data_IF_929631908357
#
_entry.id   IF_929631908357
#
_cell.length_a   1.000
_cell.length_b   1.000
_cell.length_c   1.000
_cell.angle_alpha   90.00
_cell.angle_beta   90.00
_cell.angle_gamma   90.00
#
_symmetry.space_group_name_H-M   'P 1'
#
loop_
_entity.id
_entity.type
_entity.pdbx_description
1 polymer ?
#
# COMPACT_ATOMS: atom_id res chain seq x y z
N UNK A 1 -39.98 7.46 13.94
CA UNK A 1 -40.06 7.12 12.66
C UNK A 1 -40.69 6.97 12.13
N UNK A 2 -41.70 7.34 10.96
CA UNK A 2 -43.13 7.00 10.52
C UNK A 2 -42.28 5.32 9.63
N UNK A 3 -43.50 5.16 8.81
CA UNK A 3 -42.99 3.64 7.37
C UNK A 3 -41.98 4.20 6.53
N UNK A 4 -42.73 5.25 6.30
CA UNK A 4 -42.23 6.28 4.75
C UNK A 4 -40.65 6.53 5.27
N UNK A 5 -40.66 6.74 6.32
CA UNK A 5 -38.88 7.10 6.73
C UNK A 5 -38.33 6.14 6.93
N UNK A 6 -38.52 5.04 7.12
CA UNK A 6 -38.11 3.49 7.35
C UNK A 6 -37.82 2.63 5.73
N UNK A 7 -38.77 3.36 5.38
CA UNK A 7 -39.01 2.75 3.97
C UNK A 7 -37.58 3.51 2.61
N UNK A 8 -38.02 5.04 3.17
CA UNK A 8 -36.78 5.47 2.61
C UNK A 8 -34.98 5.24 2.80
N UNK A 9 -35.04 5.07 4.07
CA UNK A 9 -33.67 4.42 4.47
C UNK A 9 -33.14 3.21 4.41
N UNK A 10 -34.43 2.17 4.23
CA UNK A 10 -33.82 0.59 3.87
C UNK A 10 -33.48 0.88 2.25
N UNK A 11 -34.17 1.72 1.37
CA UNK A 11 -33.74 2.42 -0.03
C UNK A 11 -32.43 2.72 -0.21
N UNK A 12 -31.68 3.53 0.91
CA UNK A 12 -30.65 4.35 1.01
C UNK A 12 -29.65 3.72 1.15
N UNK A 13 -29.71 2.72 2.18
CA UNK A 13 -28.97 2.00 2.76
C UNK A 13 -28.74 0.39 1.53
N UNK A 14 -29.73 0.06 0.49
CA UNK A 14 -29.38 -0.99 -0.14
C UNK A 14 -28.75 0.08 -1.37
N UNK A 15 -29.05 0.98 -1.81
CA UNK A 15 -28.50 1.51 -2.94
C UNK A 15 -27.01 1.75 -2.25
N UNK A 16 -26.28 2.29 -1.35
CA UNK A 16 -25.08 2.15 -0.93
C UNK A 16 -24.43 1.22 -0.91
N UNK A 17 -24.79 -0.41 -0.34
CA UNK A 17 -24.46 -1.60 -0.69
C UNK A 17 -24.07 -1.87 -2.19
N UNK A 18 -25.08 -1.91 -3.04
CA UNK A 18 -24.67 -2.17 -4.18
C UNK A 18 -23.50 -1.48 -4.68
N UNK A 19 -23.43 0.41 -4.46
CA UNK A 19 -22.26 1.27 -5.21
C UNK A 19 -21.31 0.72 -4.38
N UNK A 20 -21.29 0.15 -2.90
CA UNK A 20 -19.87 -0.44 -2.02
C UNK A 20 -19.11 -1.96 -2.81
N UNK A 21 -20.56 -2.64 -3.14
CA UNK A 21 -20.24 -3.75 -3.87
C UNK A 21 -19.42 -3.53 -5.38
N UNK A 22 -19.93 -2.32 -6.01
CA UNK A 22 -18.97 -2.15 -7.05
C UNK A 22 -18.07 -1.96 -7.31
N UNK A 23 -17.49 -0.80 -6.27
CA UNK A 23 -16.68 0.25 -5.70
C UNK A 23 -15.31 -1.07 -5.25
N UNK A 24 -15.72 -2.03 -4.41
CA UNK A 24 -14.53 -3.53 -3.66
C UNK A 24 -14.50 -3.83 -5.41
N UNK A 25 -15.36 -4.37 -6.17
CA UNK A 25 -15.31 -5.11 -7.06
C UNK A 25 -13.62 -4.57 -8.06
N UNK A 26 -14.09 -3.04 -8.38
CA UNK A 26 -13.50 -2.33 -9.43
C UNK A 26 -12.12 -1.82 -8.52
N UNK A 27 -11.84 -1.80 -7.10
CA UNK A 27 -10.87 -1.77 -6.54
C UNK A 27 -9.74 -3.18 -6.39
N UNK A 28 -9.91 -4.01 -6.56
CA UNK A 28 -9.69 -5.64 -6.05
C UNK A 28 -8.22 -5.31 -7.64
N UNK A 29 -8.60 -5.36 -8.87
CA UNK A 29 -7.35 -5.23 -9.86
C UNK A 29 -6.52 -3.93 -9.53
N UNK A 30 -6.57 -2.91 -8.79
CA UNK A 30 -5.81 -1.86 -8.37
C UNK A 30 -5.13 -2.64 -7.70
N UNK A 31 -5.80 -3.23 -6.47
CA UNK A 31 -4.88 -3.95 -5.37
C UNK A 31 -3.80 -4.64 -6.06
N UNK A 32 -4.29 -5.92 -6.98
CA UNK A 32 -3.74 -6.85 -7.30
C UNK A 32 -2.50 -6.06 -8.11
N UNK A 33 -2.40 -5.34 -8.66
CA UNK A 33 -1.64 -4.82 -9.22
C UNK A 33 -0.57 -4.10 -8.68
N UNK A 34 -1.14 -3.19 -7.55
CA UNK A 34 -0.06 -2.64 -6.45
C UNK A 34 0.69 -3.72 -6.03
N UNK A 35 0.37 -5.03 -5.31
CA UNK A 35 0.68 -5.31 -4.50
C UNK A 35 1.94 -6.88 -5.48
N UNK A 36 1.53 -6.86 -6.43
CA UNK A 36 2.33 -7.57 -7.90
C UNK A 36 3.42 -6.00 -7.76
N UNK A 37 3.23 -5.31 -7.71
CA UNK A 37 4.32 -4.44 -8.04
C UNK A 37 5.21 -4.50 -7.20
N UNK A 38 4.91 -4.73 -5.32
CA UNK A 38 5.61 -4.22 -4.80
C UNK A 38 6.30 -5.84 -4.23
N UNK A 39 5.92 -6.81 -4.69
CA UNK A 39 6.54 -7.93 -4.57
C UNK A 39 7.78 -7.90 -5.58
N UNK A 40 7.80 -7.17 -6.96
CA UNK A 40 8.46 -7.19 -7.63
C UNK A 40 9.88 -6.00 -6.89
N UNK A 41 9.34 -5.04 -6.31
CA UNK A 41 10.12 -4.04 -5.59
C UNK A 41 11.09 -4.70 -4.69
N UNK A 42 10.40 -5.76 -3.77
CA UNK A 42 11.16 -6.76 -2.23
C UNK A 42 12.06 -7.64 -3.41
N UNK A 43 11.77 -8.36 -4.97
CA UNK A 43 12.32 -9.59 -5.03
C UNK A 43 13.88 -8.64 -5.19
N UNK A 44 13.70 -7.52 -5.88
CA UNK A 44 14.91 -6.84 -6.69
C UNK A 44 15.58 -6.51 -5.70
N UNK A 45 15.17 -5.63 -4.65
CA UNK A 45 15.86 -4.95 -3.45
C UNK A 45 16.64 -6.03 -2.56
N UNK A 46 16.12 -7.32 -2.50
CA UNK A 46 16.38 -8.64 -1.62
C UNK A 46 17.46 -8.97 -2.33
N UNK A 47 17.42 -9.59 -3.78
CA UNK A 47 18.55 -9.58 -4.80
C UNK A 47 19.59 -8.35 -4.98
N UNK A 48 19.43 -7.30 -4.95
CA UNK A 48 20.70 -5.93 -4.82
C UNK A 48 20.42 -5.63 -5.94
N UNK A 49 19.49 -6.11 -7.04
CA UNK A 49 19.97 -6.34 -8.44
C UNK A 49 19.70 -4.44 -8.88
N UNK A 50 18.95 -3.30 -7.88
CA UNK A 50 19.38 -2.18 -7.96
C UNK A 50 19.03 -1.75 -7.02
N UNK A 51 19.56 -0.34 -7.22
CA UNK A 51 19.29 0.56 -5.69
C UNK A 51 18.07 1.07 -5.32
N UNK A 52 17.39 1.46 -4.42
CA UNK A 52 16.54 2.38 -3.90
C UNK A 52 15.76 3.53 -4.47
N UNK A 53 16.77 4.31 -5.19
CA UNK A 53 16.49 5.23 -5.88
C UNK A 53 16.56 4.96 -7.39
N UNK A 54 17.07 3.94 -8.25
CA UNK A 54 16.63 3.35 -9.28
C UNK A 54 15.60 2.84 -9.16
N UNK A 55 15.05 1.85 -8.48
CA UNK A 55 13.55 1.48 -8.43
C UNK A 55 12.79 2.79 -8.63
N UNK A 56 13.18 3.95 -8.13
CA UNK A 56 11.70 5.19 -7.74
C UNK A 56 12.30 5.63 -8.64
N UNK A 57 13.01 5.61 -9.95
CA UNK A 57 12.86 6.24 -11.18
C UNK A 57 11.60 5.45 -12.33
N UNK A 58 11.87 4.25 -11.69
CA UNK A 58 10.75 3.23 -12.88
C UNK A 58 9.28 2.86 -11.61
N UNK A 59 9.02 3.82 -11.04
CA UNK A 59 7.93 3.51 -9.87
C UNK A 59 7.23 4.62 -9.47
N UNK A 60 6.37 4.30 -9.19
CA UNK A 60 4.85 5.68 -9.06
C UNK A 60 5.39 6.24 -7.13
N UNK A 61 6.49 5.45 -6.64
CA UNK A 61 6.83 6.03 -5.49
C UNK A 61 8.45 6.60 -5.17
N UNK A 62 8.18 7.31 -4.76
CA UNK A 62 9.62 7.79 -4.16
C UNK A 62 10.38 7.05 -3.38
N UNK A 63 11.74 7.34 -3.13
CA UNK A 63 12.64 6.70 -2.76
C UNK A 63 12.31 6.01 -1.25
N UNK A 64 11.75 7.07 -0.34
CA UNK A 64 11.13 6.94 1.12
C UNK A 64 10.35 5.83 1.33
N UNK A 65 9.30 5.76 0.25
CA UNK A 65 8.12 5.19 0.36
C UNK A 65 8.41 3.21 -0.35
N UNK A 66 9.44 2.99 -0.66
CA UNK A 66 10.08 1.91 -1.19
C UNK A 66 11.22 1.60 0.06
N UNK A 67 11.78 2.13 0.78
CA UNK A 67 12.54 2.12 1.50
C UNK A 67 11.34 1.60 2.85
N UNK A 68 10.01 2.35 2.86
CA UNK A 68 9.02 1.79 3.71
C UNK A 68 8.41 0.33 3.29
N UNK A 69 8.66 -0.10 2.32
CA UNK A 69 7.84 -1.21 1.72
C UNK A 69 9.35 -2.22 2.04
N UNK A 70 10.21 -2.11 1.89
CA UNK A 70 11.76 -2.38 1.83
C UNK A 70 11.70 -3.26 3.38
N UNK A 71 11.73 -1.81 4.33
CA UNK A 71 11.55 -2.41 6.21
C UNK A 71 10.58 -3.39 6.28
N UNK A 72 9.06 -3.09 5.79
CA UNK A 72 7.90 -3.86 6.21
C UNK A 72 8.46 -4.79 5.84
N UNK A 73 8.85 -5.33 4.60
CA UNK A 73 9.16 -6.68 4.09
C UNK A 73 10.23 -7.37 4.69
N UNK A 74 11.01 -6.63 5.56
CA UNK A 74 12.63 -7.22 5.76
C UNK A 74 13.37 -7.68 5.64
N UNK A 75 13.44 -6.42 4.09
CA UNK A 75 14.79 -6.66 3.68
C UNK A 75 16.06 -5.90 4.38
N UNK A 76 17.22 -6.59 4.14
CA UNK A 76 18.12 -5.89 4.98
C UNK A 76 18.87 -5.08 4.09
N UNK A 77 19.39 -3.77 4.97
CA UNK A 77 19.81 -2.76 4.34
C UNK A 77 21.37 -3.03 3.95
N UNK A 78 21.25 -2.42 2.93
CA UNK A 78 22.75 -1.81 2.19
C UNK A 78 23.52 -2.02 2.66
N UNK A 79 23.93 -1.39 3.50
CA UNK A 79 24.39 -0.70 4.44
C UNK A 79 24.45 -0.96 6.14
N UNK A 80 25.36 -1.72 6.31
CA UNK A 80 25.13 -1.88 8.33
C UNK A 80 24.84 -0.54 8.96
N UNK A 81 24.20 -0.40 9.81
CA UNK A 81 24.22 0.88 10.42
C UNK A 81 25.25 1.40 11.00
N UNK A 82 26.41 2.09 10.92
CA UNK A 82 27.68 2.73 11.57
C UNK A 82 27.11 2.97 12.99
N UNK A 83 27.26 2.92 14.15
CA UNK A 83 26.94 3.61 15.15
C UNK A 83 27.69 5.21 15.19
N UNK A 84 26.52 5.92 14.59
CA UNK A 84 26.27 7.07 15.22
C UNK A 84 24.82 7.60 14.87
N UNK A 85 24.00 6.99 15.51
CA UNK A 85 22.67 7.78 15.53
C UNK A 85 21.67 6.83 15.91
N UNK A 86 22.21 6.92 17.69
CA UNK A 86 21.29 6.08 18.72
C UNK A 86 21.08 7.21 19.72
N UNK A 87 20.27 8.37 19.55
CA UNK A 87 20.26 9.63 20.03
C UNK A 87 19.24 10.56 19.80
N UNK A 88 17.98 9.71 19.23
CA UNK A 88 17.01 10.72 18.82
C UNK A 88 15.40 10.04 18.70
N UNK A 89 15.27 9.34 19.37
CA UNK A 89 14.15 8.00 19.75
C UNK A 89 13.58 7.90 21.27
N UNK A 90 13.55 8.86 21.88
CA UNK A 90 13.11 8.67 23.19
C UNK A 90 11.63 9.41 23.33
#
# INVERSE_FOLDING_TARGET
MTEEEKEREEAALKELDVLTAAYEEAKKPFDEARDALHSAIIKHLMARNARPGRVADHTPYDRNHIRRIANAAGVPPLREPTVRSAKSRT
#
